data_IF_094782259365
#
_entry.id   IF_094782259365
#
_cell.length_a   1.000
_cell.length_b   1.000
_cell.length_c   1.000
_cell.angle_alpha   90.00
_cell.angle_beta   90.00
_cell.angle_gamma   90.00
#
_symmetry.space_group_name_H-M   'P 1'
#
loop_
_entity.id
_entity.type
_entity.pdbx_description
1 polymer ?
#
# COMPACT_ATOMS: atom_id res chain seq x y z
N UNK A 1 25.48 35.24 -5.37
CA UNK A 1 24.20 35.43 -4.80
C UNK A 1 23.07 33.89 -5.34
N UNK A 2 23.06 33.88 -6.73
CA UNK A 2 22.22 33.22 -7.48
C UNK A 2 22.99 31.94 -7.31
N UNK A 3 24.62 31.08 -7.31
CA UNK A 3 24.75 29.84 -6.98
C UNK A 3 23.91 29.28 -5.58
N UNK A 4 24.05 30.54 -4.65
CA UNK A 4 23.63 29.65 -3.57
C UNK A 4 22.06 29.18 -3.75
N UNK A 5 21.34 30.45 -4.30
CA UNK A 5 19.76 29.69 -4.91
C UNK A 5 19.47 28.43 -5.65
N UNK A 6 20.59 28.41 -6.48
CA UNK A 6 20.66 27.13 -7.40
C UNK A 6 20.77 26.01 -7.00
N UNK A 7 22.02 26.17 -5.66
CA UNK A 7 22.52 24.78 -5.53
C UNK A 7 21.09 24.23 -4.50
N UNK A 8 21.15 25.08 -3.43
CA UNK A 8 19.34 24.87 -2.81
C UNK A 8 18.45 24.42 -3.42
N UNK A 9 17.69 24.92 -4.42
CA UNK A 9 17.19 24.06 -5.16
C UNK A 9 17.80 22.41 -6.10
N UNK A 10 18.87 22.65 -6.73
CA UNK A 10 19.29 21.20 -6.60
C UNK A 10 19.46 19.99 -5.77
N UNK A 11 19.57 20.56 -4.02
CA UNK A 11 19.99 19.86 -2.64
C UNK A 11 18.31 19.19 -2.73
N UNK A 12 17.06 20.23 -2.89
CA UNK A 12 16.45 19.95 -2.28
C UNK A 12 15.00 18.97 -3.51
N UNK A 13 15.67 18.96 -4.81
CA UNK A 13 15.47 17.62 -6.04
C UNK A 13 15.92 16.45 -5.03
N UNK A 14 16.94 16.93 -4.80
CA UNK A 14 18.11 15.58 -4.82
C UNK A 14 17.35 14.84 -3.33
N UNK A 15 17.31 15.34 -2.56
CA UNK A 15 16.55 14.87 -1.43
C UNK A 15 14.88 14.29 -1.93
N UNK A 16 14.34 14.99 -2.63
CA UNK A 16 12.88 14.73 -2.86
C UNK A 16 12.88 13.43 -3.30
N UNK A 17 13.94 13.24 -4.82
CA UNK A 17 14.05 11.99 -5.33
C UNK A 17 14.44 10.70 -4.56
N UNK A 18 15.95 11.02 -3.40
CA UNK A 18 15.52 10.33 -2.30
C UNK A 18 14.31 9.06 -1.60
N UNK A 19 13.76 10.45 -0.80
CA UNK A 19 12.55 10.32 -0.21
C UNK A 19 11.18 9.25 -0.83
N UNK A 20 10.92 9.90 -2.30
CA UNK A 20 9.73 9.22 -3.04
C UNK A 20 10.42 8.06 -3.21
N UNK A 21 11.90 7.59 -3.56
CA UNK A 21 12.46 6.19 -3.67
C UNK A 21 12.22 5.42 -2.29
N UNK A 22 13.19 5.87 -1.65
CA UNK A 22 12.82 5.07 -0.64
C UNK A 22 11.44 4.80 0.14
N UNK A 23 10.41 5.61 0.35
CA UNK A 23 9.17 5.36 0.28
C UNK A 23 8.69 4.62 -0.53
N UNK A 24 8.80 4.88 -1.97
CA UNK A 24 8.16 3.98 -2.65
C UNK A 24 8.53 2.03 -2.31
N UNK A 25 9.74 1.97 -2.22
CA UNK A 25 10.04 0.52 -1.56
C UNK A 25 9.64 0.35 -0.37
N UNK A 26 9.35 1.38 0.59
CA UNK A 26 8.92 1.10 2.05
C UNK A 26 7.36 0.13 1.57
N UNK A 27 6.61 1.18 0.84
CA UNK A 27 4.68 0.89 0.96
C UNK A 27 5.23 -0.34 -0.14
N UNK A 28 6.04 -0.61 -1.50
CA UNK A 28 6.42 -1.86 -1.84
C UNK A 28 6.67 -3.13 -1.46
N UNK A 29 6.87 -2.61 0.14
CA UNK A 29 7.58 -3.93 1.05
C UNK A 29 6.07 -4.13 1.08
N UNK A 30 5.59 -5.02 0.60
CA UNK A 30 3.83 -5.59 0.64
C UNK A 30 3.77 -5.47 2.43
N UNK A 31 2.52 -5.04 2.55
CA UNK A 31 1.80 -5.86 3.83
C UNK A 31 1.69 -7.32 3.02
N UNK A 32 2.55 -7.87 3.92
CA UNK A 32 2.15 -9.58 4.46
C UNK A 32 0.82 -8.85 5.16
N UNK A 33 -0.23 -8.14 4.65
CA UNK A 33 -1.89 -9.04 4.87
C UNK A 33 -1.42 -10.41 5.47
N UNK A 34 -1.40 -11.16 6.47
CA UNK A 34 -1.18 -12.33 6.35
C UNK A 34 -2.58 -12.94 5.65
N UNK A 35 -1.70 -14.01 4.78
CA UNK A 35 -2.65 -14.86 4.07
C UNK A 35 -4.22 -14.83 4.82
N UNK A 36 -5.29 -14.67 4.90
CA UNK A 36 -6.84 -15.12 5.90
C UNK A 36 -6.68 -16.66 5.71
N UNK A 37 -5.85 -17.02 7.13
CA UNK A 37 -5.74 -18.24 7.45
C UNK A 37 -6.61 -19.19 7.09
N UNK A 38 -6.97 -19.69 6.72
CA UNK A 38 -8.44 -20.20 6.37
C UNK A 38 -8.66 -20.28 7.67
N UNK A 39 -10.42 -19.18 7.46
CA UNK A 39 -10.88 -19.04 8.71
C UNK A 39 -11.77 -19.99 8.79
N UNK A 40 -12.18 -21.32 9.90
CA UNK A 40 -13.35 -21.71 10.16
C UNK A 40 -14.83 -21.22 10.50
N UNK A 41 -14.61 -20.33 10.07
CA UNK A 41 -16.03 -19.45 10.57
C UNK A 41 -16.58 -18.62 9.15
N UNK A 42 -16.26 -18.49 8.07
CA UNK A 42 -16.39 -17.63 7.37
C UNK A 42 -17.37 -18.78 6.12
N UNK A 43 -18.06 -19.84 6.94
CA UNK A 43 -19.04 -20.41 5.65
C UNK A 43 -20.17 -20.57 6.22
N UNK A 44 -20.81 -19.78 7.21
CA UNK A 44 -21.94 -19.80 7.84
C UNK A 44 -23.33 -19.20 6.95
N UNK A 45 -23.04 -18.05 6.23
CA UNK A 45 -23.74 -16.97 5.55
C UNK A 45 -24.76 -17.34 4.19
N UNK A 46 -24.49 -18.48 3.54
CA UNK A 46 -24.97 -18.51 2.54
C UNK A 46 -25.26 -19.65 2.09
N UNK A 47 -26.14 -20.60 2.55
CA UNK A 47 -27.55 -21.56 2.85
C UNK A 47 -28.69 -21.40 3.02
N UNK A 48 -29.26 -20.31 2.66
CA UNK A 48 -30.29 -19.68 3.13
C UNK A 48 -31.33 -19.33 1.97
N UNK A 49 -31.39 -19.98 0.69
CA UNK A 49 -32.44 -19.09 -0.50
C UNK A 49 -32.37 -20.20 -1.85
N UNK A 50 -31.74 -21.24 -1.97
CA UNK A 50 -32.38 -22.74 -2.26
C UNK A 50 -33.02 -23.79 -2.19
N UNK A 51 -34.59 -23.43 -1.00
CA UNK A 51 -35.20 -24.09 -0.33
C UNK A 51 -36.26 -23.66 -0.36
N UNK A 52 -37.12 -22.69 -0.82
CA UNK A 52 -38.58 -22.05 -1.25
C UNK A 52 -38.92 -21.52 -2.33
N UNK A 53 -39.11 -22.63 -3.59
CA UNK A 53 -40.00 -22.30 -4.02
C UNK A 53 -41.29 -23.50 -4.75
N UNK A 54 -42.54 -23.08 -4.74
CA UNK A 54 -43.38 -24.17 -4.16
C UNK A 54 -43.70 -25.12 -5.92
#
# INVERSE_FOLDING_TARGET
>A
MYTLFVVSIVIIIVVLLLAVITTSKAYSFKHTVDPLDDNPYENTGKKEEDEKNP
#
